data_IF_095252813712
#
_entry.id   IF_095252813712
#
_cell.length_a   1.000
_cell.length_b   1.000
_cell.length_c   1.000
_cell.angle_alpha   90.00
_cell.angle_beta   90.00
_cell.angle_gamma   90.00
#
_symmetry.space_group_name_H-M   'P 1'
#
loop_
_entity.id
_entity.type
_entity.pdbx_description
1 polymer ?
#
# COMPACT_ATOMS: atom_id res chain seq x y z
N UNK A 1 26.99 21.68 -59.22
CA UNK A 1 27.75 20.45 -57.97
C UNK A 1 27.40 21.03 -56.79
N UNK A 2 26.04 21.98 -56.65
CA UNK A 2 25.20 22.18 -55.26
C UNK A 2 24.36 21.88 -54.63
N UNK A 3 23.76 19.76 -54.86
CA UNK A 3 22.99 19.90 -54.72
C UNK A 3 23.84 18.18 -53.57
N UNK A 4 24.58 17.77 -54.06
CA UNK A 4 25.76 16.83 -53.46
C UNK A 4 26.20 17.32 -52.10
N UNK A 5 26.55 18.90 -50.89
CA UNK A 5 27.10 19.31 -50.38
C UNK A 5 25.76 19.51 -48.92
N UNK A 6 24.30 19.65 -49.50
CA UNK A 6 23.66 19.42 -48.78
C UNK A 6 22.92 18.25 -48.17
N UNK A 7 23.29 17.08 -49.01
CA UNK A 7 22.50 15.61 -48.95
C UNK A 7 23.84 15.13 -47.51
N UNK A 8 24.99 15.39 -47.69
CA UNK A 8 25.99 15.12 -46.80
C UNK A 8 25.83 15.70 -45.66
N UNK A 9 25.37 17.20 -45.37
CA UNK A 9 24.98 17.88 -44.47
C UNK A 9 23.86 17.74 -43.60
N UNK A 10 22.86 17.13 -44.14
CA UNK A 10 21.61 16.29 -43.95
C UNK A 10 21.92 14.98 -43.37
N UNK A 11 22.71 14.42 -43.57
CA UNK A 11 23.16 12.95 -43.08
C UNK A 11 23.69 12.86 -42.32
N UNK A 12 24.96 13.74 -41.83
CA UNK A 12 25.71 13.69 -40.32
C UNK A 12 24.84 14.32 -39.34
N UNK A 13 23.84 15.30 -39.53
CA UNK A 13 23.46 15.75 -38.55
C UNK A 13 22.31 14.63 -37.99
N UNK A 14 21.92 13.85 -39.34
CA UNK A 14 20.79 12.29 -39.07
C UNK A 14 21.60 11.51 -37.97
N UNK A 15 23.02 11.26 -38.06
CA UNK A 15 24.17 10.50 -37.58
C UNK A 15 24.27 10.79 -36.51
N UNK A 16 24.23 12.12 -35.98
CA UNK A 16 24.46 12.79 -34.56
C UNK A 16 23.44 12.67 -33.72
N UNK A 17 21.75 12.38 -34.28
CA UNK A 17 20.65 12.22 -33.31
C UNK A 17 20.25 11.17 -33.59
N UNK A 18 20.80 9.90 -34.16
CA UNK A 18 20.50 8.99 -34.01
C UNK A 18 21.61 8.17 -32.89
N UNK A 19 22.94 8.68 -32.97
CA UNK A 19 24.02 8.49 -31.97
C UNK A 19 23.18 9.06 -30.32
N UNK A 20 22.29 10.08 -30.34
CA UNK A 20 22.08 10.85 -29.07
C UNK A 20 21.00 9.77 -28.66
N UNK A 21 19.76 9.52 -29.67
CA UNK A 21 18.75 8.73 -29.59
C UNK A 21 19.04 6.98 -28.67
N UNK A 22 20.15 6.43 -29.04
CA UNK A 22 20.94 5.03 -28.83
C UNK A 22 21.58 5.74 -27.31
N UNK A 23 22.07 6.66 -27.35
CA UNK A 23 22.62 7.05 -26.08
C UNK A 23 21.45 7.47 -25.10
N UNK A 24 20.73 8.30 -25.65
CA UNK A 24 19.46 7.71 -24.18
C UNK A 24 18.86 6.43 -24.08
N UNK A 25 18.53 5.66 -24.92
CA UNK A 25 17.95 4.70 -25.04
C UNK A 25 18.79 3.62 -24.51
N UNK A 26 20.14 3.43 -24.00
CA UNK A 26 20.96 2.71 -23.05
C UNK A 26 21.10 3.33 -21.52
N UNK A 27 21.34 4.75 -21.46
CA UNK A 27 20.69 4.81 -20.06
C UNK A 27 19.18 4.50 -19.74
N UNK A 28 18.39 4.77 -20.34
CA UNK A 28 16.91 4.05 -20.26
C UNK A 28 16.99 2.64 -19.91
N UNK A 29 17.31 1.83 -20.45
CA UNK A 29 17.39 0.59 -20.41
C UNK A 29 18.32 -0.04 -18.92
N UNK A 30 19.39 0.70 -18.73
CA UNK A 30 20.33 0.52 -17.46
C UNK A 30 19.42 0.87 -16.24
N UNK A 31 18.27 2.10 -16.48
CA UNK A 31 17.47 2.65 -15.38
C UNK A 31 16.33 1.64 -15.00
N UNK A 32 15.99 1.16 -16.48
CA UNK A 32 15.35 -0.12 -16.07
C UNK A 32 15.40 -1.37 -15.25
N UNK A 33 16.19 -1.62 -15.97
CA UNK A 33 17.17 -2.72 -14.96
C UNK A 33 17.32 -2.52 -13.47
N UNK A 34 17.78 -1.09 -13.24
CA UNK A 34 18.14 -0.85 -11.79
C UNK A 34 16.69 -0.80 -10.80
N UNK A 35 15.25 -0.40 -11.65
CA UNK A 35 14.45 -0.36 -11.11
C UNK A 35 13.88 -1.88 -10.33
N UNK A 36 14.08 -2.41 -11.59
CA UNK A 36 13.20 -4.09 -11.96
C UNK A 36 14.02 -5.12 -10.37
N UNK A 37 15.31 -4.48 -9.96
CA UNK A 37 16.29 -4.89 -9.17
C UNK A 37 15.60 -4.30 -7.81
N UNK A 38 15.63 -3.12 -7.81
CA UNK A 38 14.77 -2.68 -6.58
C UNK A 38 13.06 -2.77 -6.26
N UNK A 39 12.34 -2.91 -7.38
CA UNK A 39 11.20 -3.81 -7.22
C UNK A 39 10.99 -5.20 -6.44
N UNK A 40 11.95 -6.34 -7.08
CA UNK A 40 12.02 -7.16 -6.41
C UNK A 40 12.32 -7.36 -5.24
N UNK A 41 13.54 -6.33 -4.71
CA UNK A 41 13.46 -6.43 -3.27
C UNK A 41 13.05 -5.84 -2.49
N UNK A 42 11.87 -5.12 -2.74
CA UNK A 42 10.88 -4.42 -2.10
C UNK A 42 9.57 -5.75 -2.46
N UNK A 43 9.45 -6.06 -3.15
CA UNK A 43 8.39 -7.94 -2.95
C UNK A 43 8.99 -8.57 -1.76
N UNK A 44 10.13 -9.21 -2.03
CA UNK A 44 10.70 -9.88 -0.82
C UNK A 44 10.78 -8.90 0.12
N UNK A 45 10.97 -8.20 0.74
CA UNK A 45 10.68 -7.55 1.72
C UNK A 45 9.18 -7.36 2.60
N UNK A 46 8.06 -7.16 1.35
CA UNK A 46 6.50 -7.22 1.66
C UNK A 46 6.32 -8.86 1.95
N UNK A 47 6.93 -9.74 1.60
CA UNK A 47 6.61 -10.97 1.50
C UNK A 47 7.10 -11.16 3.15
N UNK A 48 8.30 -10.55 3.34
CA UNK A 48 8.73 -11.04 4.74
C UNK A 48 7.93 -10.53 5.86
N UNK A 49 7.70 -9.00 6.14
CA UNK A 49 6.58 -8.35 6.91
C UNK A 49 5.35 -9.16 6.54
N UNK A 50 4.55 -9.34 5.62
CA UNK A 50 3.23 -9.93 5.69
C UNK A 50 3.42 -11.55 6.60
N UNK A 51 4.91 -12.38 6.69
CA UNK A 51 5.06 -13.19 7.37
C UNK A 51 5.23 -13.09 8.91
N UNK A 52 6.03 -11.98 9.20
CA UNK A 52 5.80 -11.44 10.60
C UNK A 52 4.63 -11.04 10.79
N UNK A 53 3.35 -10.22 10.30
CA UNK A 53 2.22 -10.25 10.76
C UNK A 53 1.33 -11.29 11.09
N UNK A 54 1.79 -12.34 10.08
CA UNK A 54 0.59 -13.69 10.23
C UNK A 54 1.24 -14.17 11.64
N UNK A 55 2.54 -14.05 11.86
CA UNK A 55 2.95 -14.73 13.10
C UNK A 55 2.66 -13.71 14.35
N UNK A 56 2.69 -12.27 14.41
CA UNK A 56 2.01 -11.81 15.54
C UNK A 56 0.72 -12.00 15.40
N UNK A 57 -0.12 -11.79 14.18
CA UNK A 57 -1.29 -12.91 14.50
C UNK A 57 -1.69 -13.57 15.12
N UNK A 58 -1.39 -15.02 14.84
CA UNK A 58 -0.96 -16.37 15.52
C UNK A 58 -0.95 -16.04 17.31
N UNK A 59 0.15 -15.36 17.45
CA UNK A 59 0.74 -14.83 19.18
C UNK A 59 -0.76 -14.35 19.88
N UNK A 60 -1.61 -13.12 19.04
CA UNK A 60 -2.50 -12.43 19.76
C UNK A 60 -3.53 -13.41 19.82
N UNK A 61 -3.61 -14.26 19.06
CA UNK A 61 -5.44 -14.95 18.55
C UNK A 61 -4.88 -16.09 20.23
N UNK A 62 -3.60 -16.64 20.17
CA UNK A 62 -2.96 -17.87 21.26
C UNK A 62 -3.35 -17.07 22.73
N UNK A 63 -2.78 -16.05 22.92
CA UNK A 63 -2.51 -14.74 24.01
C UNK A 63 -4.49 -14.67 24.60
N UNK A 64 -5.53 -14.22 23.69
CA UNK A 64 -6.64 -14.43 23.62
C UNK A 64 -7.37 -15.00 24.16
N UNK A 65 -7.03 -16.74 23.81
CA UNK A 65 -7.84 -17.57 24.38
C UNK A 65 -7.59 -18.67 25.23
N UNK A 66 -5.68 -17.82 25.69
CA UNK A 66 -5.50 -18.46 27.29
C UNK A 66 -6.32 -17.06 28.02
N UNK A 67 -6.21 -16.05 27.91
CA UNK A 67 -7.03 -14.99 28.76
C UNK A 67 -8.21 -15.10 28.84
N UNK A 68 -9.46 -15.81 27.56
CA UNK A 68 -10.19 -16.79 28.05
C UNK A 68 -11.09 -17.56 28.73
N UNK A 69 -9.68 -18.53 28.90
CA UNK A 69 -9.58 -19.79 29.68
C UNK A 69 -9.43 -19.42 31.38
N UNK A 70 -8.74 -18.91 31.51
CA UNK A 70 -7.92 -18.44 32.63
C UNK A 70 -9.57 -17.52 33.45
N UNK A 71 -10.14 -16.37 32.66
CA UNK A 71 -11.27 -16.11 33.22
C UNK A 71 -12.57 -17.27 33.22
N UNK A 72 -12.29 -18.32 32.55
CA UNK A 72 -13.30 -19.55 32.91
C UNK A 72 -12.77 -20.07 33.81
N UNK A 73 -12.15 -20.69 34.22
CA UNK A 73 -11.40 -21.02 35.46
C UNK A 73 -11.24 -20.74 36.96
N UNK A 74 -12.11 -19.23 36.70
CA UNK A 74 -11.98 -18.56 38.05
C UNK A 74 -13.48 -18.07 38.52
N UNK A 75 -14.26 -18.29 37.23
CA UNK A 75 -15.91 -18.16 37.27
C UNK A 75 -16.36 -19.72 37.88
N UNK A 76 -15.94 -20.76 38.22
CA UNK A 76 -16.29 -21.80 38.64
C UNK A 76 -15.51 -21.92 40.16
N UNK A 77 -15.28 -21.05 41.03
CA UNK A 77 -14.59 -20.81 42.36
C UNK A 77 -15.15 -19.65 42.75
N UNK A 78 -17.08 -19.61 43.32
CA UNK A 78 -17.25 -19.25 44.14
C UNK A 78 -17.74 -19.99 45.36
N UNK A 79 -17.26 -19.83 46.62
CA UNK A 79 -17.36 -20.24 47.64
C UNK A 79 -18.68 -19.36 48.57
N UNK A 80 -19.88 -20.19 48.57
CA UNK A 80 -21.23 -19.84 49.68
C UNK A 80 -20.38 -20.27 50.83
N UNK A 81 -20.55 -19.49 51.80
CA UNK A 81 -20.29 -19.61 53.00
C UNK A 81 -21.82 -20.17 53.81
N UNK A 82 -22.27 -19.91 55.52
CA UNK A 82 -21.09 -20.69 55.85
C UNK A 82 -21.64 -21.81 57.06
N UNK A 83 -21.41 -22.93 57.39
CA UNK A 83 -21.17 -23.88 58.18
C UNK A 83 -20.52 -24.43 59.78
N UNK A 84 -21.17 -24.16 60.76
CA UNK A 84 -20.27 -24.48 61.92
C UNK A 84 -19.95 -26.06 61.48
N UNK A 85 -18.78 -26.24 62.66
CA UNK A 85 -18.21 -27.81 62.73
C UNK A 85 -17.09 -28.00 63.75
N UNK A 86 -16.71 -27.81 64.50
CA UNK A 86 -15.21 -28.53 65.02
C UNK A 86 -15.20 -29.88 64.60
N UNK A 87 -14.00 -30.29 64.77
CA UNK A 87 -13.26 -31.54 64.96
C UNK A 87 -11.90 -31.28 64.26
N UNK A 88 -10.33 -31.37 64.98
CA UNK A 88 -9.20 -31.76 64.70
C UNK A 88 -8.69 -33.17 64.25
N UNK A 89 -7.55 -32.51 63.57
CA UNK A 89 -7.36 -33.34 62.32
C UNK A 89 -5.77 -32.95 61.58
N UNK A 90 -4.90 -33.34 62.29
CA UNK A 90 -3.76 -33.84 61.72
C UNK A 90 -2.62 -32.91 60.69
N UNK A 91 -2.17 -32.04 60.36
CA UNK A 91 -0.70 -31.60 59.86
C UNK A 91 -0.75 -31.47 58.20
N UNK A 92 -0.70 -30.62 57.77
CA UNK A 92 0.74 -30.45 56.67
C UNK A 92 1.45 -29.08 56.49
N UNK A 93 2.51 -29.60 56.03
CA UNK A 93 4.09 -28.40 56.64
C UNK A 93 3.38 -26.98 55.63
N UNK A 94 2.92 -26.24 56.09
CA UNK A 94 3.10 -24.74 55.78
C UNK A 94 4.31 -24.21 54.95
N UNK A 95 4.61 -24.49 54.11
CA UNK A 95 5.59 -23.92 53.17
C UNK A 95 5.18 -22.32 53.40
N UNK A 96 6.35 -21.43 53.98
CA UNK A 96 6.29 -19.97 54.79
C UNK A 96 6.40 -19.58 53.48
N UNK A 97 5.88 -19.12 52.69
CA UNK A 97 5.86 -18.40 51.22
C UNK A 97 6.45 -16.88 51.67
N UNK A 98 7.88 -16.69 51.57
CA UNK A 98 8.46 -15.48 51.91
C UNK A 98 7.37 -14.47 51.90
N UNK A 99 6.86 -13.23 52.58
CA UNK A 99 5.56 -12.72 52.38
C UNK A 99 6.47 -11.70 51.36
N UNK A 100 7.67 -11.24 51.46
CA UNK A 100 8.31 -10.16 51.03
C UNK A 100 9.24 -10.46 49.75
N UNK A 101 9.25 -11.72 49.11
CA UNK A 101 9.43 -12.17 47.98
C UNK A 101 7.58 -12.17 46.67
N UNK A 102 6.89 -12.30 47.48
CA UNK A 102 5.35 -11.93 46.72
C UNK A 102 5.50 -10.74 46.79
N UNK A 103 5.06 -9.84 47.58
CA UNK A 103 5.35 -8.69 47.80
C UNK A 103 6.42 -7.81 46.67
N UNK A 104 7.53 -7.92 46.28
CA UNK A 104 8.15 -7.88 45.49
C UNK A 104 7.94 -8.39 44.31
N UNK A 105 7.55 -8.82 43.84
CA UNK A 105 6.70 -9.79 42.69
C UNK A 105 5.98 -9.33 41.87
N UNK A 106 4.79 -8.75 43.12
CA UNK A 106 3.85 -8.29 42.77
C UNK A 106 3.61 -6.97 42.35
N UNK A 107 5.08 -6.45 43.24
CA UNK A 107 5.65 -4.97 42.86
C UNK A 107 5.70 -4.71 40.76
N UNK A 108 6.73 -5.75 40.82
CA UNK A 108 7.25 -6.01 39.72
C UNK A 108 6.37 -5.73 38.40
N UNK A 109 5.53 -6.70 38.77
CA UNK A 109 4.40 -7.21 37.97
C UNK A 109 3.21 -5.96 37.58
N UNK A 110 3.16 -4.79 38.70
CA UNK A 110 2.27 -3.94 38.62
C UNK A 110 3.26 -3.17 37.94
N UNK A 111 4.32 -3.13 37.79
CA UNK A 111 5.01 -2.03 37.16
C UNK A 111 5.09 -1.91 35.61
N UNK A 112 5.09 -3.11 35.38
CA UNK A 112 4.94 -3.85 33.95
C UNK A 112 3.91 -3.41 33.33
N UNK A 113 3.03 -3.85 33.86
CA UNK A 113 1.34 -3.37 33.95
C UNK A 113 1.08 -1.93 33.33
N UNK A 114 1.69 -1.02 34.47
CA UNK A 114 1.37 0.41 34.27
C UNK A 114 2.20 0.72 32.37
N UNK A 115 3.43 0.19 32.15
CA UNK A 115 4.65 0.56 31.04
C UNK A 115 3.66 -0.04 29.86
N UNK A 116 2.99 -1.22 29.97
CA UNK A 116 2.00 -1.85 28.84
C UNK A 116 1.28 -0.96 28.70
N UNK A 117 0.48 -0.32 29.37
CA UNK A 117 -0.75 0.72 29.62
C UNK A 117 -0.26 1.82 28.69
N UNK A 118 0.51 2.17 28.81
CA UNK A 118 1.32 3.55 28.43
C UNK A 118 1.95 3.35 26.90
N UNK A 119 2.58 2.13 26.72
CA UNK A 119 3.18 1.78 25.57
C UNK A 119 1.73 2.01 24.83
N UNK A 120 0.31 0.67 25.12
CA UNK A 120 -0.52 1.05 24.42
C UNK A 120 -1.74 2.16 24.32
N UNK A 121 -1.51 3.18 25.12
CA UNK A 121 -2.20 4.35 24.78
C UNK A 121 -1.55 4.92 23.71
N UNK A 122 0.08 5.11 23.84
CA UNK A 122 0.80 5.68 22.42
C UNK A 122 0.30 5.01 21.34
N UNK A 123 0.16 3.66 21.39
CA UNK A 123 -0.15 2.59 20.27
C UNK A 123 -1.01 3.12 19.06
N UNK A 124 -2.35 3.71 20.00
CA UNK A 124 -3.61 3.66 20.08
C UNK A 124 -3.82 5.24 19.34
N UNK A 125 -2.52 6.23 20.27
CA UNK A 125 -2.68 7.65 19.61
C UNK A 125 -2.39 7.43 18.15
N UNK A 126 -0.96 6.73 17.87
CA UNK A 126 -0.39 6.27 16.65
C UNK A 126 -1.31 6.22 15.29
N UNK A 127 -1.90 5.01 16.21
CA UNK A 127 -2.97 4.37 15.17
C UNK A 127 -4.55 5.72 14.92
N UNK A 128 -4.99 6.35 15.84
CA UNK A 128 -5.76 7.87 15.54
C UNK A 128 -4.85 8.44 14.65
N UNK A 129 -4.19 8.92 14.82
CA UNK A 129 -2.98 9.78 14.25
C UNK A 129 -2.82 9.38 12.81
N UNK A 130 -2.91 8.13 12.64
CA UNK A 130 -3.01 7.83 11.04
C UNK A 130 -4.09 7.55 10.57
N UNK A 131 -4.33 8.98 10.08
CA UNK A 131 -5.37 8.87 8.50
C UNK A 131 -5.38 7.68 7.76
N UNK A 132 -6.35 7.08 7.23
CA UNK A 132 -6.26 5.94 6.50
C UNK A 132 -6.26 6.16 5.01
N UNK A 133 -4.51 6.58 4.66
CA UNK A 133 -4.53 6.18 4.17
C UNK A 133 -5.29 6.05 2.43
N UNK A 134 -5.90 6.37 2.03
CA UNK A 134 -6.87 6.12 0.67
C UNK A 134 -5.87 5.28 0.20
N UNK A 135 -5.81 4.33 -0.17
CA UNK A 135 -4.85 3.34 -1.27
C UNK A 135 -6.21 3.76 -2.84
N UNK A 136 -5.71 5.10 -2.83
CA UNK A 136 -6.28 5.63 -4.13
C UNK A 136 -5.28 3.90 -5.28
N UNK A 137 -5.32 2.65 -4.71
CA UNK A 137 -4.79 2.03 -5.78
C UNK A 137 -5.91 2.29 -6.61
N UNK A 138 -5.27 2.43 -8.25
CA UNK A 138 -6.45 2.42 -9.27
C UNK A 138 -6.52 0.96 -9.64
N UNK A 139 -7.57 0.61 -9.33
CA UNK A 139 -7.89 -1.04 -9.81
C UNK A 139 -8.02 -1.39 -11.43
N UNK A 140 -6.72 -1.32 -11.85
CA UNK A 140 -6.54 -1.25 -13.34
C UNK A 140 -7.57 -2.40 -13.75
N UNK A 141 -7.86 -3.57 -12.88
CA UNK A 141 -8.14 -4.97 -12.70
C UNK A 141 -10.06 -4.47 -13.27
N UNK A 142 -10.36 -3.20 -12.96
CA UNK A 142 -11.60 -2.75 -13.54
C UNK A 142 -12.20 -2.46 -14.97
N UNK A 143 -11.23 -1.96 -15.51
CA UNK A 143 -11.45 -1.50 -16.81
C UNK A 143 -11.19 -2.54 -17.95
N UNK A 144 -11.69 -2.11 -18.76
CA UNK A 144 -12.09 -3.02 -20.25
C UNK A 144 -10.63 -3.46 -21.36
N UNK A 145 -10.49 -4.21 -21.77
CA UNK A 145 -9.21 -4.32 -22.92
C UNK A 145 -9.46 -2.91 -23.84
N UNK A 146 -10.31 -2.49 -24.12
CA UNK A 146 -10.40 -1.21 -25.15
C UNK A 146 -10.12 0.20 -24.23
N UNK A 147 -10.47 -0.12 -23.05
CA UNK A 147 -9.93 1.14 -22.26
C UNK A 147 -8.51 1.49 -21.85
N UNK A 148 -8.09 0.24 -21.32
CA UNK A 148 -6.53 -0.21 -21.58
C UNK A 148 -5.88 -0.14 -22.47
N UNK A 149 -6.45 -0.44 -24.01
CA UNK A 149 -5.71 0.05 -25.39
C UNK A 149 -5.56 1.64 -25.48
N UNK A 150 -7.09 2.89 -24.91
CA UNK A 150 -6.88 3.98 -25.22
C UNK A 150 -6.06 4.76 -24.33
N UNK A 151 -5.83 4.36 -22.34
CA UNK A 151 -5.06 4.40 -22.15
C UNK A 151 -3.79 4.30 -22.33
N UNK A 152 -2.99 3.60 -22.80
CA UNK A 152 -1.98 2.98 -23.58
C UNK A 152 -1.44 3.94 -24.19
N UNK A 153 -2.09 4.42 -25.69
CA UNK A 153 -2.28 5.35 -26.35
C UNK A 153 -1.92 6.61 -25.81
N UNK A 154 -2.81 7.00 -25.08
CA UNK A 154 -2.25 8.50 -24.30
C UNK A 154 -1.39 8.37 -23.26
N UNK A 155 -0.60 7.46 -22.71
CA UNK A 155 0.79 7.40 -22.38
C UNK A 155 1.32 7.95 -22.89
N UNK A 156 1.62 6.82 -23.87
CA UNK A 156 2.63 6.98 -25.63
C UNK A 156 2.92 8.66 -25.76
N UNK A 157 1.01 8.88 -26.47
CA UNK A 157 1.25 9.84 -26.88
C UNK A 157 1.25 12.04 -26.33
N UNK A 158 0.67 11.10 -25.07
CA UNK A 158 0.41 12.21 -23.93
C UNK A 158 -0.62 13.42 -23.89
N UNK A 159 -1.07 13.85 -24.91
CA UNK A 159 -2.08 14.51 -25.34
C UNK A 159 -2.85 14.09 -27.22
N UNK A 160 -3.53 14.05 -27.36
CA UNK A 160 -4.45 13.56 -28.74
C UNK A 160 -5.67 13.63 -28.85
N UNK A 161 -6.24 14.27 -30.06
CA UNK A 161 -7.79 14.82 -30.44
C UNK A 161 -8.50 13.66 -30.38
N UNK A 162 -9.84 13.24 -29.65
CA UNK A 162 -10.77 12.64 -29.86
C UNK A 162 -11.05 11.87 -31.52
N UNK A 163 -10.78 13.02 -32.61
CA UNK A 163 -10.48 12.16 -33.84
C UNK A 163 -9.57 11.19 -34.00
N UNK A 164 -8.31 12.00 -33.58
CA UNK A 164 -6.94 10.96 -33.97
C UNK A 164 -7.59 9.60 -33.09
N UNK A 165 -8.03 9.59 -31.49
CA UNK A 165 -7.70 7.95 -30.57
C UNK A 165 -8.92 7.00 -31.82
N UNK A 166 -9.81 7.82 -32.16
CA UNK A 166 -11.28 7.29 -32.96
C UNK A 166 -10.45 6.05 -34.49
N UNK A 167 -9.84 7.48 -35.27
CA UNK A 167 -8.46 6.44 -36.23
C UNK A 167 -7.85 5.75 -35.55
N UNK A 168 -6.89 5.75 -35.15
CA UNK A 168 -6.00 4.87 -34.57
C UNK A 168 -6.70 3.31 -33.75
N UNK A 169 -7.28 3.34 -33.08
CA UNK A 169 -8.33 2.78 -32.59
C UNK A 169 -8.81 1.64 -33.56
N UNK A 170 -9.45 2.15 -34.50
CA UNK A 170 -10.05 1.93 -35.13
C UNK A 170 -11.83 1.58 -34.88
N UNK A 171 -12.09 2.81 -34.01
CA UNK A 171 -13.46 2.92 -33.27
C UNK A 171 -14.11 3.95 -33.76
N UNK A 172 -15.46 3.85 -33.20
CA UNK A 172 -16.77 5.58 -33.47
C UNK A 172 -16.59 6.53 -32.48
N UNK A 173 -15.89 7.74 -33.29
CA UNK A 173 -16.17 8.93 -31.82
C UNK A 173 -16.83 8.72 -30.98
N UNK A 174 -18.18 8.44 -30.72
CA UNK A 174 -18.70 8.32 -30.27
C UNK A 174 -18.86 7.18 -28.70
N UNK A 175 -17.93 5.78 -28.97
CA UNK A 175 -17.32 4.72 -28.37
C UNK A 175 -16.20 5.49 -27.93
N UNK A 176 -14.69 5.82 -28.25
CA UNK A 176 -14.25 6.28 -27.82
C UNK A 176 -14.20 7.99 -26.80
N UNK A 177 -15.38 8.63 -26.66
CA UNK A 177 -15.75 9.47 -26.09
C UNK A 177 -16.45 8.79 -24.58
N UNK A 178 -16.98 7.65 -25.35
CA UNK A 178 -17.33 7.12 -23.66
C UNK A 178 -16.38 6.37 -22.70
N UNK A 179 -15.94 5.73 -23.66
CA UNK A 179 -14.03 5.29 -22.82
C UNK A 179 -13.53 6.44 -22.19
N UNK A 180 -13.51 7.48 -22.86
CA UNK A 180 -12.29 8.74 -22.28
C UNK A 180 -13.13 9.35 -21.29
N UNK A 181 -14.47 9.37 -20.60
CA UNK A 181 -15.19 9.62 -19.94
C UNK A 181 -15.32 8.83 -18.77
N UNK A 182 -15.19 7.38 -19.05
CA UNK A 182 -14.84 6.76 -18.04
C UNK A 182 -13.31 6.77 -17.46
N UNK A 183 -12.59 6.61 -18.68
CA UNK A 183 -11.12 6.84 -17.60
C UNK A 183 -10.65 7.85 -17.11
N UNK A 184 -11.50 8.99 -17.42
CA UNK A 184 -11.93 10.68 -16.75
C UNK A 184 -12.15 10.45 -14.97
N UNK A 185 -13.26 9.35 -14.87
CA UNK A 185 -14.15 9.19 -14.16
C UNK A 185 -13.32 8.19 -12.90
N UNK A 186 -12.06 7.39 -13.44
CA UNK A 186 -10.76 6.74 -13.05
C UNK A 186 -9.66 7.91 -11.91
N UNK A 187 -10.09 9.26 -12.73
CA UNK A 187 -8.91 10.12 -12.90
C UNK A 187 -7.78 9.77 -13.33
N UNK A 188 -7.82 8.99 -14.61
CA UNK A 188 -6.43 8.54 -15.35
C UNK A 188 -6.09 9.15 -16.54
N UNK A 189 -7.31 10.13 -17.08
CA UNK A 189 -7.15 11.00 -18.03
C UNK A 189 -7.86 12.28 -18.09
N UNK A 190 -7.57 13.55 -18.58
CA UNK A 190 -8.35 14.69 -18.81
C UNK A 190 -8.70 15.12 -19.92
N UNK A 191 -10.15 15.64 -19.80
CA UNK A 191 -10.51 15.72 -21.57
C UNK A 191 -10.98 17.49 -21.54
N UNK A 192 -10.40 17.80 -22.23
CA UNK A 192 -10.41 19.45 -22.64
C UNK A 192 -11.60 19.59 -23.96
N UNK A 193 -12.42 20.52 -23.39
CA UNK A 193 -13.55 21.02 -24.37
C UNK A 193 -13.04 22.46 -25.03
N UNK A 194 -12.35 22.69 -25.94
CA UNK A 194 -11.57 24.06 -26.09
C UNK A 194 -13.76 24.78 -26.91
N UNK A 195 -13.65 26.02 -27.18
CA UNK A 195 -15.02 26.52 -27.19
C UNK A 195 -15.10 26.66 -28.94
N UNK A 196 -13.83 26.23 -29.86
CA UNK A 196 -13.28 25.98 -30.86
C UNK A 196 -12.60 24.95 -31.19
N UNK A 197 -13.36 23.88 -31.94
CA UNK A 197 -12.46 22.68 -32.15
C UNK A 197 -12.69 21.35 -31.59
N UNK A 198 -11.82 20.37 -31.92
CA UNK A 198 -12.94 19.35 -31.71
C UNK A 198 -11.96 19.06 -29.69
N UNK A 199 -13.05 18.03 -29.14
CA UNK A 199 -12.21 17.58 -27.74
C UNK A 199 -10.76 17.20 -27.88
N UNK A 200 -9.69 17.28 -26.89
CA UNK A 200 -8.51 16.96 -26.83
C UNK A 200 -8.50 15.43 -25.63
N UNK A 201 -7.79 14.71 -25.30
CA UNK A 201 -7.92 13.70 -24.58
C UNK A 201 -6.22 13.96 -23.91
N UNK A 202 -6.24 14.05 -22.68
CA UNK A 202 -4.63 14.28 -22.32
C UNK A 202 -4.38 13.39 -21.17
N UNK A 203 -3.03 12.50 -20.80
CA UNK A 203 -2.99 11.56 -19.99
C UNK A 203 -2.99 12.38 -18.57
N UNK A 204 -3.09 12.05 -17.52
CA UNK A 204 -2.52 13.01 -16.29
C UNK A 204 -1.51 12.41 -15.95
N UNK A 205 -0.74 12.57 -15.54
CA UNK A 205 0.96 12.52 -14.82
C UNK A 205 0.13 12.43 -13.09
N UNK A 206 0.01 11.87 -12.64
CA UNK A 206 -0.12 12.24 -11.35
C UNK A 206 1.41 12.03 -10.43
N UNK A 207 1.83 13.25 -10.52
CA UNK A 207 2.81 13.71 -10.01
C UNK A 207 1.88 13.61 -8.29
N UNK A 208 2.73 13.25 -7.52
CA UNK A 208 2.34 13.60 -6.06
C UNK A 208 2.08 14.65 -5.19
N UNK A 209 2.01 15.74 -5.89
CA UNK A 209 2.45 17.22 -5.82
C UNK A 209 1.23 18.46 -5.95
N UNK A 210 0.20 17.68 -6.70
CA UNK A 210 -0.99 18.60 -6.74
C UNK A 210 -2.01 18.61 -6.26
N UNK A 211 -2.03 18.01 -4.75
CA UNK A 211 -2.93 18.09 -3.44
C UNK A 211 -2.68 19.35 -2.31
N UNK A 212 -1.93 20.04 -2.94
CA UNK A 212 -1.76 21.57 -1.82
C UNK A 212 -2.03 22.62 -2.44
N UNK A 213 -3.33 22.99 -2.20
CA UNK A 213 -4.11 24.04 -2.31
C UNK A 213 -5.15 24.51 -2.08
#
# INVERSE_FOLDING_TARGET
MVRRKKTTSNLDELYKEIKELKDKLSKLESREKELDKRLTALEKREAELEQEVNKLKFVIKKKQELLKRGILQQKDKLPSQPSSGISAGKREQQQTIDRDLLRNQIREVLKRSEIERKLEEEKKKILEERKPIKKDRIDISELSTEEIELFKLLVERKKLKLSEAALILNMDKEKVKILAEKLKKHNLIKISYPLVGEPKLEFIISSRESLEH
#
